data_IF_944203045849
#
_entry.id   IF_944203045849
#
_cell.length_a   1.000
_cell.length_b   1.000
_cell.length_c   1.000
_cell.angle_alpha   90.00
_cell.angle_beta   90.00
_cell.angle_gamma   90.00
#
_symmetry.space_group_name_H-M   'P 1'
#
loop_
_entity.id
_entity.type
_entity.pdbx_description
1 polymer ?
#
# COMPACT_ATOMS: atom_id res chain seq x y z
N UNK A 1 7.42 -10.22 0.59
CA UNK A 1 5.91 -9.68 0.58
C UNK A 1 5.77 -9.95 2.06
N UNK A 2 5.29 -8.55 2.30
CA UNK A 2 4.84 -8.89 4.04
C UNK A 2 3.06 -8.88 3.88
N UNK A 3 3.06 -10.61 4.15
CA UNK A 3 1.76 -10.12 4.63
C UNK A 3 0.93 -9.05 5.19
N UNK A 4 -0.76 -9.17 4.51
CA UNK A 4 -1.41 -8.05 5.01
C UNK A 4 -2.11 -7.63 6.11
N UNK A 5 -1.45 -8.82 7.37
CA UNK A 5 -2.29 -9.09 8.25
C UNK A 5 -1.89 -8.18 9.47
N UNK A 6 -1.21 -6.47 9.05
CA UNK A 6 -1.04 -5.95 9.96
C UNK A 6 -1.79 -5.43 10.89
N UNK A 7 -2.79 -5.05 10.42
CA UNK A 7 -4.35 -4.44 11.10
C UNK A 7 -5.39 -5.65 10.97
N UNK A 8 -6.42 -5.55 11.79
CA UNK A 8 -7.50 -5.94 11.88
C UNK A 8 -8.69 -4.86 12.02
N UNK A 9 -10.20 -5.71 11.48
CA UNK A 9 -11.13 -5.13 11.07
C UNK A 9 -12.27 -5.87 12.47
N UNK A 10 -13.06 -5.31 12.87
CA UNK A 10 -14.11 -6.29 13.61
C UNK A 10 -15.46 -5.65 12.39
N UNK A 11 -15.66 -6.84 11.43
CA UNK A 11 -16.90 -6.69 10.57
C UNK A 11 -18.27 -5.82 10.75
N UNK A 12 -18.45 -6.25 12.26
CA UNK A 12 -19.73 -5.82 13.09
C UNK A 12 -19.83 -4.51 13.04
N UNK A 13 -18.71 -4.30 13.11
CA UNK A 13 -18.60 -1.99 13.39
C UNK A 13 -19.17 -1.55 12.08
N UNK A 14 -18.74 -2.06 10.90
CA UNK A 14 -19.57 -1.68 9.36
C UNK A 14 -20.25 -0.58 9.31
N UNK A 15 -22.00 -1.39 9.40
CA UNK A 15 -22.65 -0.87 9.61
C UNK A 15 -22.80 0.74 10.35
N UNK A 16 -22.19 0.67 11.41
CA UNK A 16 -22.05 2.32 12.51
C UNK A 16 -21.26 3.18 11.49
N UNK A 17 -20.04 3.04 10.82
CA UNK A 17 -19.20 3.70 10.00
C UNK A 17 -19.99 4.07 8.95
N UNK A 18 -20.42 3.16 8.20
CA UNK A 18 -21.29 3.52 6.31
C UNK A 18 -22.78 4.47 7.62
N UNK A 19 -23.25 4.48 8.64
CA UNK A 19 -24.49 5.65 9.13
C UNK A 19 -23.22 6.71 9.23
N UNK A 20 -22.10 6.81 9.29
CA UNK A 20 -21.09 8.20 9.30
C UNK A 20 -20.51 9.04 8.69
N UNK A 21 -19.84 7.75 7.41
CA UNK A 21 -19.09 8.46 6.92
C UNK A 21 -19.01 7.64 5.16
N UNK A 22 -19.19 8.41 3.77
CA UNK A 22 -18.92 7.38 2.72
C UNK A 22 -17.91 6.55 2.81
N UNK A 23 -17.62 5.32 2.37
CA UNK A 23 -16.48 4.67 2.37
C UNK A 23 -16.26 4.16 1.28
N UNK A 24 -14.90 4.34 0.32
CA UNK A 24 -14.53 3.87 -1.30
C UNK A 24 -14.28 2.43 -1.01
N UNK A 25 -14.10 1.59 0.08
CA UNK A 25 -13.55 0.22 0.34
C UNK A 25 -13.80 0.04 2.28
N UNK A 26 -13.72 -1.28 1.96
CA UNK A 26 -13.41 -1.68 3.49
C UNK A 26 -12.60 -1.26 4.09
N UNK A 27 -12.74 -1.13 5.24
CA UNK A 27 -12.04 -0.64 6.01
C UNK A 27 -10.63 -1.66 6.58
N UNK A 28 -9.61 -1.72 6.16
CA UNK A 28 -8.92 -2.63 7.00
C UNK A 28 -8.74 -2.40 8.38
N UNK A 29 -8.65 -1.22 9.32
CA UNK A 29 -8.53 -1.64 10.40
C UNK A 29 -7.48 -0.71 10.89
N UNK A 30 -7.64 -1.32 12.41
CA UNK A 30 -6.63 -0.79 13.52
C UNK A 30 -5.35 -1.85 13.48
N UNK A 31 -4.41 -1.35 13.72
CA UNK A 31 -3.20 -2.08 14.15
C UNK A 31 -3.44 -3.58 15.16
N UNK A 32 -2.80 -4.38 14.47
CA UNK A 32 -3.14 -5.57 15.30
C UNK A 32 -1.58 -5.26 16.66
N UNK A 33 -1.32 -5.99 17.95
CA UNK A 33 -0.78 -6.35 18.97
C UNK A 33 0.90 -6.20 18.16
N UNK A 34 1.70 -5.46 18.77
CA UNK A 34 3.03 -5.54 18.20
C UNK A 34 3.29 -4.91 16.78
N UNK A 35 2.43 -4.39 16.20
CA UNK A 35 2.61 -4.28 14.53
C UNK A 35 1.91 -1.96 14.97
N UNK A 36 3.22 -1.35 14.39
CA UNK A 36 2.90 0.27 13.97
C UNK A 36 2.65 0.22 13.09
N UNK A 37 1.43 0.87 12.86
CA UNK A 37 0.88 1.47 11.57
C UNK A 37 0.73 3.01 11.32
N UNK A 38 1.96 3.89 10.40
CA UNK A 38 1.57 5.37 10.44
C UNK A 38 1.35 5.21 8.87
N UNK A 39 0.47 6.29 8.79
CA UNK A 39 0.31 7.28 8.08
C UNK A 39 1.83 8.48 7.71
N UNK A 40 2.08 8.10 6.33
CA UNK A 40 3.32 9.46 5.90
C UNK A 40 3.18 10.08 4.64
N UNK A 41 2.69 11.22 4.65
CA UNK A 41 2.24 12.40 3.30
C UNK A 41 1.96 13.92 4.02
N UNK A 42 1.48 14.64 3.27
CA UNK A 42 1.49 15.86 3.40
C UNK A 42 0.62 16.38 4.38
N UNK A 43 -0.71 15.50 4.37
CA UNK A 43 -1.47 14.71 5.88
C UNK A 43 -1.56 14.06 6.41
N UNK A 44 -0.21 14.19 7.05
CA UNK A 44 0.41 12.49 7.81
C UNK A 44 -0.57 12.53 8.88
N UNK A 45 -1.61 13.01 9.17
CA UNK A 45 -2.38 12.84 10.29
C UNK A 45 -3.96 12.25 9.95
N UNK A 46 -4.62 12.80 8.19
CA UNK A 46 -5.78 12.26 8.05
C UNK A 46 -5.43 11.20 6.66
N UNK A 47 -4.16 10.90 5.72
CA UNK A 47 -4.01 10.26 4.81
C UNK A 47 -3.19 10.61 4.02
N UNK A 48 -2.42 9.17 4.12
CA UNK A 48 -0.81 8.90 3.58
C UNK A 48 -0.34 7.59 3.18
N UNK A 49 0.77 7.86 2.42
CA UNK A 49 1.45 5.90 2.25
C UNK A 49 1.86 5.63 3.75
N UNK A 50 1.34 3.50 3.78
CA UNK A 50 1.32 3.29 4.68
C UNK A 50 2.81 2.72 5.19
N UNK A 51 3.25 3.07 6.29
CA UNK A 51 4.50 2.77 7.02
C UNK A 51 4.11 1.62 7.86
N UNK A 52 4.87 0.35 7.93
CA UNK A 52 4.41 -0.29 8.96
C UNK A 52 6.32 -1.07 10.03
N UNK A 53 5.64 -0.65 11.34
CA UNK A 53 6.82 -0.96 12.21
C UNK A 53 6.49 -2.09 13.06
N UNK A 54 7.39 -2.24 14.41
CA UNK A 54 7.42 -3.47 15.13
C UNK A 54 7.74 -4.69 14.78
N UNK A 55 7.31 -5.50 15.60
CA UNK A 55 7.57 -6.62 15.55
C UNK A 55 7.44 -7.71 14.51
N UNK A 56 6.64 -7.65 13.53
CA UNK A 56 6.48 -7.77 12.21
C UNK A 56 7.22 -7.59 11.01
N UNK A 57 7.97 -6.64 11.06
CA UNK A 57 9.02 -6.16 10.61
C UNK A 57 10.01 -7.46 10.16
N UNK A 58 10.31 -7.65 8.70
CA UNK A 58 11.16 -8.52 8.04
C UNK A 58 12.29 -8.15 8.46
N UNK A 59 13.28 -9.10 8.61
CA UNK A 59 15.11 -8.30 8.90
C UNK A 59 15.48 -7.74 7.76
N UNK A 60 14.46 -8.08 6.09
CA UNK A 60 15.09 -7.06 5.02
C UNK A 60 15.48 -8.23 3.88
N UNK A 61 15.63 -7.69 2.59
CA UNK A 61 15.77 -8.37 1.22
C UNK A 61 16.74 -9.38 1.43
N UNK A 62 16.92 -10.89 1.06
CA UNK A 62 18.41 -11.27 1.03
C UNK A 62 18.81 -10.91 -0.31
N UNK A 63 20.65 -10.14 0.16
CA UNK A 63 21.17 -10.04 -1.48
C UNK A 63 21.17 -9.06 -2.30
N UNK A 64 20.21 -8.05 -1.78
CA UNK A 64 19.83 -6.31 -2.21
C UNK A 64 20.24 -5.62 -1.11
N UNK A 65 21.18 -5.17 -0.71
CA UNK A 65 21.55 -3.79 0.60
C UNK A 65 20.99 -2.59 -0.10
N UNK A 66 20.86 -2.30 -1.59
CA UNK A 66 20.34 -1.41 -2.03
C UNK A 66 18.63 -0.92 -1.73
N UNK A 67 17.98 -2.24 -2.07
CA UNK A 67 16.58 -1.93 -2.44
C UNK A 67 16.12 -2.45 -0.55
N UNK A 68 16.65 -2.58 0.13
CA UNK A 68 16.77 -2.89 1.80
C UNK A 68 16.89 -1.14 2.43
N UNK A 69 17.82 -0.72 1.65
CA UNK A 69 17.89 1.00 2.16
C UNK A 69 16.68 2.37 1.68
N UNK A 70 16.10 1.49 1.04
CA UNK A 70 14.48 2.10 0.01
C UNK A 70 13.44 1.59 0.74
N UNK A 71 13.15 0.76 0.78
CA UNK A 71 11.84 -0.38 1.51
C UNK A 71 11.83 0.00 3.24
N UNK A 72 13.19 -0.14 3.61
CA UNK A 72 13.17 -0.16 5.23
C UNK A 72 13.81 1.03 5.83
N UNK A 73 13.02 2.07 6.17
CA UNK A 73 13.52 3.19 6.81
C UNK A 73 13.41 3.63 8.19
N UNK A 74 13.99 4.76 8.65
CA UNK A 74 13.54 5.01 9.78
C UNK A 74 12.83 6.45 9.66
N UNK A 75 11.73 6.78 10.46
CA UNK A 75 10.97 7.66 9.84
C UNK A 75 11.21 8.30 11.86
N UNK A 76 11.03 9.95 11.62
CA UNK A 76 11.30 10.47 12.47
C UNK A 76 10.46 10.66 14.29
N UNK A 77 11.04 10.49 15.36
CA UNK A 77 10.97 10.21 16.72
C UNK A 77 9.38 10.46 16.90
N UNK A 78 8.43 11.89 16.23
CA UNK A 78 7.22 12.32 16.54
C UNK A 78 6.26 10.88 15.67
N UNK A 79 6.80 10.09 15.15
CA UNK A 79 5.79 8.92 14.45
C UNK A 79 6.17 8.09 15.41
N UNK A 80 6.97 7.58 15.93
CA UNK A 80 7.21 6.26 16.65
C UNK A 80 6.61 6.34 18.15
N UNK A 81 5.61 5.29 18.14
CA UNK A 81 5.16 5.18 19.73
C UNK A 81 6.24 4.17 20.60
N UNK A 82 5.73 4.07 21.93
CA UNK A 82 7.37 3.39 22.60
C UNK A 82 7.28 2.07 22.25
N UNK A 83 6.08 1.46 21.31
CA UNK A 83 6.71 -0.16 20.97
C UNK A 83 7.77 -0.25 19.37
N UNK A 84 8.22 0.82 19.15
CA UNK A 84 8.87 0.92 17.98
C UNK A 84 10.60 1.11 18.30
N UNK A 85 10.98 0.80 19.80
CA UNK A 85 12.47 0.94 19.68
C UNK A 85 12.86 -0.54 20.17
N UNK A 86 13.61 -0.87 18.65
CA UNK A 86 14.79 -1.68 18.35
C UNK A 86 16.09 -1.53 18.78
N UNK A 87 15.77 -2.61 20.06
CA UNK A 87 16.92 -2.74 21.18
C UNK A 87 18.78 -2.46 19.54
N UNK A 88 18.60 -2.89 18.60
CA UNK A 88 19.47 -3.00 17.98
C UNK A 88 19.55 -2.26 16.57
N UNK A 89 19.00 -0.78 16.57
CA UNK A 89 19.33 0.00 15.72
C UNK A 89 18.59 -0.72 14.18
N UNK A 90 17.98 -1.32 14.03
CA UNK A 90 17.45 -1.48 12.69
C UNK A 90 16.49 -0.56 11.90
N UNK A 91 16.77 -0.48 10.96
CA UNK A 91 15.70 0.22 10.15
C UNK A 91 14.09 0.35 11.30
N UNK A 92 13.29 0.90 11.47
CA UNK A 92 12.20 0.87 12.62
C UNK A 92 10.70 0.31 11.21
N UNK A 93 10.83 0.97 9.83
CA UNK A 93 10.03 0.92 9.47
C UNK A 93 10.05 0.41 7.62
N UNK A 94 8.68 -0.65 7.32
CA UNK A 94 8.73 -0.93 6.17
C UNK A 94 7.40 -0.28 5.44
N UNK A 95 8.07 0.73 3.70
CA UNK A 95 7.68 1.13 3.50
C UNK A 95 6.69 0.30 2.57
N UNK A 96 5.56 -0.10 2.44
CA UNK A 96 4.69 -0.46 1.72
C UNK A 96 4.54 -0.72 0.08
N UNK A 97 4.31 1.31 0.08
CA UNK A 97 3.62 1.43 -1.12
C UNK A 97 2.20 1.67 -0.97
N UNK A 98 1.90 1.24 0.01
CA UNK A 98 0.09 1.68 0.09
C UNK A 98 -0.06 2.77 0.64
N UNK A 99 -1.49 3.53 -0.09
CA UNK A 99 -1.91 4.51 0.07
C UNK A 99 -3.33 4.08 1.30
N UNK A 100 -3.49 4.82 2.29
CA UNK A 100 -4.55 4.82 3.21
C UNK A 100 -5.26 6.46 3.86
N UNK A 101 -6.48 6.57 4.35
CA UNK A 101 -7.17 7.29 5.00
C UNK A 101 -7.63 6.70 6.21
N UNK A 102 -6.89 7.52 7.28
CA UNK A 102 -8.08 7.60 8.69
C UNK A 102 -9.03 7.92 8.82
N UNK A 103 -10.01 7.53 9.24
CA UNK A 103 -11.20 8.09 9.25
C UNK A 103 -11.79 8.61 10.95
N UNK A 104 -12.82 9.31 11.05
CA UNK A 104 -12.83 9.32 12.66
C UNK A 104 -13.12 8.69 13.44
N UNK A 105 -12.97 7.22 13.05
CA UNK A 105 -13.37 6.34 14.45
C UNK A 105 -12.14 5.71 14.54
N UNK A 106 -10.97 5.88 13.66
CA UNK A 106 -9.37 5.64 14.33
C UNK A 106 -8.73 4.25 13.15
N UNK A 107 -9.88 4.27 12.17
CA UNK A 107 -10.06 2.99 11.26
C UNK A 107 -9.13 3.29 9.97
N UNK A 108 -8.58 2.62 9.33
CA UNK A 108 -8.16 3.48 8.17
C UNK A 108 -8.81 2.05 6.92
N UNK A 109 -8.97 3.26 6.20
CA UNK A 109 -9.32 2.80 4.67
C UNK A 109 -8.20 2.77 3.66
N UNK A 110 -8.14 1.70 2.62
CA UNK A 110 -7.16 1.65 1.52
C UNK A 110 -7.67 2.52 0.10
N UNK A 111 -7.15 3.35 -0.31
CA UNK A 111 -7.19 4.29 -1.16
C UNK A 111 -6.81 3.19 -2.06
N UNK A 112 -5.45 2.58 -2.56
CA UNK A 112 -4.64 3.16 -3.81
C UNK A 112 -3.44 2.43 -3.37
N UNK A 113 -2.25 2.27 -4.21
CA UNK A 113 -0.82 2.06 -4.47
C UNK A 113 -0.48 2.88 -4.98
N UNK A 114 1.06 3.56 -4.80
CA UNK A 114 1.45 3.73 -5.48
C UNK A 114 2.27 3.75 -6.43
N UNK A 115 2.51 2.46 -6.47
CA UNK A 115 2.71 1.41 -7.58
C UNK A 115 1.98 1.38 -8.30
N UNK A 116 1.69 1.58 -9.99
CA UNK A 116 0.76 0.97 -10.24
C UNK A 116 0.49 -0.53 -10.80
N UNK A 117 0.21 -1.16 -9.63
CA UNK A 117 -0.33 -2.74 -9.64
C UNK A 117 -2.07 -2.68 -9.25
N UNK A 118 -2.78 -3.16 -9.79
CA UNK A 118 -3.89 -3.63 -9.76
C UNK A 118 -4.27 -5.09 -9.49
N UNK A 119 -5.43 -5.65 -8.57
CA UNK A 119 -5.72 -6.89 -8.58
C UNK A 119 -6.68 -6.97 -10.18
N UNK A 120 -6.27 -7.78 -10.96
CA UNK A 120 -7.05 -8.63 -11.84
C UNK A 120 -7.50 -10.04 -11.73
N UNK A 121 -8.95 -10.42 -11.51
CA UNK A 121 -9.31 -12.02 -11.07
C UNK A 121 -8.51 -12.85 -10.42
N UNK A 122 -8.15 -11.43 -9.01
CA UNK A 122 -6.87 -12.27 -7.88
C UNK A 122 -6.03 -12.32 -8.17
N UNK A 123 -5.22 -11.82 -9.52
CA UNK A 123 -3.77 -12.18 -9.59
C UNK A 123 -3.24 -10.39 -9.35
N UNK A 124 -2.28 -10.21 -9.21
CA UNK A 124 -1.28 -9.26 -8.88
C UNK A 124 -0.78 -8.57 -9.65
N UNK A 125 -0.61 -7.88 -10.63
CA UNK A 125 -0.04 -7.29 -11.74
C UNK A 125 0.32 -6.10 -12.01
N UNK A 126 1.63 -5.37 -12.18
CA UNK A 126 1.93 -4.11 -12.66
C UNK A 126 1.77 -4.05 -13.63
N UNK A 127 1.31 -2.95 -14.15
CA UNK A 127 0.54 -2.03 -15.11
C UNK A 127 2.42 -1.55 -16.18
N UNK A 128 3.09 -1.41 -15.56
CA UNK A 128 4.26 -1.23 -16.05
C UNK A 128 4.88 -2.33 -16.29
N UNK A 129 4.81 -3.38 -16.43
CA UNK A 129 5.27 -4.95 -16.80
C UNK A 129 4.65 -4.39 -17.94
N UNK A 130 3.38 -4.64 -18.06
CA UNK A 130 2.42 -4.33 -19.41
C UNK A 130 3.24 -3.60 -20.35
N UNK A 131 2.95 -2.21 -19.75
CA UNK A 131 3.23 -1.50 -20.78
C UNK A 131 4.81 -1.56 -21.23
N UNK A 132 5.87 -2.40 -20.76
CA UNK A 132 6.71 -2.56 -20.78
C UNK A 132 7.00 -3.66 -22.08
N UNK A 133 6.23 -4.83 -22.34
CA UNK A 133 5.92 -5.70 -22.64
C UNK A 133 5.26 -5.66 -24.20
N UNK A 134 4.16 -4.66 -24.19
CA UNK A 134 3.22 -3.91 -25.47
C UNK A 134 5.06 -2.82 -26.12
N UNK A 135 5.28 -2.37 -25.44
CA UNK A 135 6.34 -1.67 -25.97
C UNK A 135 7.97 -2.54 -26.61
N UNK A 136 7.67 -3.80 -26.17
CA UNK A 136 8.79 -5.01 -27.02
C UNK A 136 8.62 -4.86 -28.51
N UNK A 137 6.85 -4.88 -28.80
CA UNK A 137 6.42 -5.37 -30.19
C UNK A 137 7.19 -4.06 -31.40
N UNK A 138 7.73 -4.55 -32.57
CA UNK A 138 8.68 -3.62 -33.22
C UNK A 138 7.52 -2.64 -34.06
N UNK A 139 6.28 -2.67 -34.00
CA UNK A 139 5.93 -1.50 -34.54
C UNK A 139 4.69 -0.64 -33.17
N UNK A 140 5.25 -0.67 -32.38
CA UNK A 140 4.89 0.22 -31.13
C UNK A 140 6.42 1.01 -30.48
N UNK A 141 5.64 2.16 -30.91
CA UNK A 141 6.85 3.19 -30.21
C UNK A 141 6.62 3.28 -29.23
N UNK A 142 5.45 3.47 -28.43
CA UNK A 142 4.77 3.68 -27.17
C UNK A 142 3.84 3.01 -26.59
N UNK A 143 3.65 2.70 -24.95
CA UNK A 143 2.40 2.22 -24.51
C UNK A 143 2.19 2.66 -23.34
N UNK A 144 0.94 2.53 -22.88
CA UNK A 144 0.20 3.11 -21.79
C UNK A 144 -0.90 2.16 -21.28
N UNK A 145 -0.99 2.08 -20.16
CA UNK A 145 -2.00 0.59 -19.59
C UNK A 145 -3.13 1.24 -18.30
N UNK A 146 -4.28 1.37 -18.38
CA UNK A 146 -4.94 2.18 -17.69
C UNK A 146 -5.85 0.50 -16.98
N UNK A 147 -6.00 0.59 -15.60
CA UNK A 147 -7.14 0.31 -15.13
C UNK A 147 -8.37 0.76 -15.01
N UNK A 148 -9.34 0.47 -15.39
CA UNK A 148 -10.71 0.80 -14.81
C UNK A 148 -11.64 -0.03 -14.61
N UNK A 149 -12.38 -0.07 -13.59
CA UNK A 149 -13.45 -0.49 -12.79
C UNK A 149 -14.69 -0.16 -13.06
N UNK A 150 -15.34 -1.46 -14.02
CA UNK A 150 -17.02 -1.55 -14.77
C UNK A 150 -17.51 -2.82 -13.49
N UNK A 151 -18.85 -2.05 -13.10
CA UNK A 151 -19.69 -2.91 -12.25
C UNK A 151 -18.66 -4.01 -11.35
N UNK A 152 -17.59 -3.28 -10.77
CA UNK A 152 -16.98 -3.91 -9.73
C UNK A 152 -16.03 -4.95 -10.12
N UNK A 153 -15.76 -4.75 -11.82
CA UNK A 153 -14.62 -5.96 -12.53
C UNK A 153 -13.63 -5.24 -13.54
N UNK A 154 -12.17 -5.29 -12.80
CA UNK A 154 -11.53 -4.86 -13.42
C UNK A 154 -11.07 -5.11 -14.59
N UNK A 155 -10.94 -4.15 -15.29
CA UNK A 155 -10.67 -3.95 -16.94
C UNK A 155 -9.29 -3.31 -17.10
N UNK A 156 -8.51 -3.80 -17.82
CA UNK A 156 -7.28 -3.23 -18.88
C UNK A 156 -7.51 -2.70 -19.52
N UNK A 157 -7.24 -1.11 -20.59
CA UNK A 157 -6.91 -0.82 -21.37
C UNK A 157 -5.78 -0.22 -21.74
N UNK A 158 -5.15 -0.74 -23.13
CA UNK A 158 -3.92 -0.15 -23.32
C UNK A 158 -4.27 0.87 -25.00
N UNK A 159 -3.21 2.07 -24.66
CA UNK A 159 -3.58 2.86 -25.88
C UNK A 159 -1.48 2.66 -26.21
N UNK A 160 -1.57 2.89 -27.87
CA UNK A 160 -0.68 2.44 -28.38
C UNK A 160 -0.44 3.67 -29.34
N UNK A 161 0.74 3.90 -29.16
CA UNK A 161 1.42 5.20 -30.41
C UNK A 161 2.40 3.67 -31.34
N UNK A 162 1.74 4.11 -32.52
CA UNK A 162 2.67 2.59 -33.76
C UNK A 162 2.79 3.83 -34.98
N UNK A 163 3.78 3.17 -34.87
CA UNK A 163 4.95 3.67 -36.37
C UNK A 163 4.17 3.81 -37.59
#
# INVERSE_FOLDING_TARGET
EVSGDCTYFDCKRLPLILESEELSSVPIGMPISNCDVVLVGEDSLNQGEIYVGGLCVAAGYLCDPSVMRQDFVKLPQDFCCDCSISEHGRQNYFRTGDFAKRLQSGDLVFIGRKDRTVKVNGQRMALEEVESTLRGHPDVVDAAVVSHKDQGVVLLEAYLVIK
#
